data_IF_218070923221
#
_entry.id   IF_218070923221
#
_cell.length_a   1.000
_cell.length_b   1.000
_cell.length_c   1.000
_cell.angle_alpha   90.00
_cell.angle_beta   90.00
_cell.angle_gamma   90.00
#
_symmetry.space_group_name_H-M   'P 1'
#
loop_
_entity.id
_entity.type
_entity.pdbx_description
1 polymer ?
#
# COMPACT_ATOMS: atom_id res chain seq x y z
N UNK A 1 7.73 -20.23 -10.55
CA UNK A 1 7.38 -19.12 -9.27
C UNK A 1 5.96 -19.81 -8.27
N UNK A 2 6.20 -19.72 -7.31
CA UNK A 2 5.59 -20.06 -6.08
C UNK A 2 5.07 -18.95 -4.79
N UNK A 3 3.99 -18.16 -4.57
CA UNK A 3 3.96 -17.37 -3.83
C UNK A 3 2.74 -17.14 -3.59
N UNK A 4 2.19 -16.43 -2.03
CA UNK A 4 1.19 -16.20 -1.56
C UNK A 4 0.22 -15.21 -2.60
N UNK A 5 -0.89 -14.80 -2.58
CA UNK A 5 -2.08 -13.96 -3.32
C UNK A 5 -2.04 -13.41 -2.21
N UNK A 6 -1.55 -11.59 -2.84
CA UNK A 6 -1.72 -10.70 -1.78
C UNK A 6 -2.55 -9.97 -2.42
N UNK A 7 -4.03 -10.06 -1.53
CA UNK A 7 -5.33 -9.30 -0.89
C UNK A 7 -5.74 -8.84 0.22
N UNK A 8 -6.53 -8.17 0.53
CA UNK A 8 -6.45 -7.25 1.98
C UNK A 8 -7.36 -8.79 2.69
N UNK A 9 -7.88 -9.97 2.35
CA UNK A 9 -8.36 -10.95 3.53
C UNK A 9 -7.36 -11.79 3.65
N UNK A 10 -6.75 -12.01 2.45
CA UNK A 10 -5.28 -12.70 2.53
C UNK A 10 -4.20 -12.48 3.52
N UNK A 11 -4.43 -11.29 4.04
CA UNK A 11 -4.12 -10.08 5.06
C UNK A 11 -3.73 -10.89 6.65
N UNK A 12 -4.67 -11.78 6.72
CA UNK A 12 -5.27 -11.54 8.11
C UNK A 12 -4.98 -13.14 8.57
N UNK A 13 -5.00 -13.67 9.98
CA UNK A 13 -4.39 -14.88 10.54
C UNK A 13 -5.98 -16.06 10.79
N UNK A 14 -7.50 -15.07 10.73
CA UNK A 14 -8.45 -16.31 10.74
C UNK A 14 -8.81 -16.66 9.62
N UNK A 15 -9.18 -18.14 9.27
CA UNK A 15 -9.84 -18.69 8.23
C UNK A 15 -11.02 -18.08 8.00
N UNK A 16 -11.40 -18.45 6.52
CA UNK A 16 -12.97 -18.28 6.56
C UNK A 16 -13.86 -19.68 7.22
N UNK A 17 -14.78 -19.66 7.26
CA UNK A 17 -15.94 -20.21 7.59
C UNK A 17 -16.09 -21.30 6.57
N UNK A 18 -16.98 -22.08 7.23
CA UNK A 18 -17.34 -22.83 5.87
C UNK A 18 -18.66 -22.73 5.29
N UNK A 19 -18.90 -23.18 4.03
CA UNK A 19 -19.69 -22.29 2.70
C UNK A 19 -20.00 -20.98 2.88
N UNK A 20 -18.91 -20.43 2.62
CA UNK A 20 -18.61 -19.12 2.35
C UNK A 20 -17.87 -19.45 1.10
N UNK A 21 -18.71 -18.61 -0.66
CA UNK A 21 -17.89 -18.57 -1.56
C UNK A 21 -16.75 -17.76 -1.57
N UNK A 22 -15.65 -18.04 -2.06
CA UNK A 22 -14.66 -17.31 -2.31
C UNK A 22 -14.36 -17.44 -4.05
N UNK A 23 -14.28 -16.22 -5.07
CA UNK A 23 -13.51 -16.55 -6.27
C UNK A 23 -12.65 -15.41 -6.09
N UNK A 24 -11.79 -15.72 -6.90
CA UNK A 24 -10.40 -15.26 -7.68
C UNK A 24 -10.83 -14.77 -9.00
N UNK A 25 -10.56 -13.33 -9.53
CA UNK A 25 -9.97 -13.17 -10.60
C UNK A 25 -8.88 -12.59 -10.52
N UNK A 26 -8.24 -13.42 -11.67
CA UNK A 26 -6.38 -12.58 -11.88
C UNK A 26 -6.20 -11.83 -13.26
N UNK A 27 -5.93 -10.54 -13.06
CA UNK A 27 -5.37 -10.06 -14.63
C UNK A 27 -4.48 -9.58 -14.85
N UNK A 28 -3.90 -10.23 -15.94
CA UNK A 28 -2.69 -10.04 -16.69
C UNK A 28 -2.00 -8.32 -16.73
N UNK A 29 -1.41 -7.89 -16.13
CA UNK A 29 -0.69 -6.71 -17.39
C UNK A 29 -0.38 -6.92 -18.36
N UNK A 30 -0.18 -5.65 -19.13
CA UNK A 30 0.60 -5.63 -20.32
C UNK A 30 1.89 -6.42 -20.42
N UNK A 31 2.12 -6.95 -21.66
CA UNK A 31 3.96 -7.07 -21.62
C UNK A 31 4.69 -6.40 -21.56
N UNK A 32 4.71 -4.89 -21.97
CA UNK A 32 5.37 -3.59 -21.61
C UNK A 32 5.24 -3.16 -20.50
N UNK A 33 4.42 -3.87 -19.16
CA UNK A 33 4.71 -3.22 -18.46
C UNK A 33 5.55 -4.28 -17.56
N UNK A 34 5.30 -5.42 -17.89
CA UNK A 34 5.32 -6.94 -17.22
C UNK A 34 7.09 -6.95 -17.86
N UNK A 35 7.71 -7.20 -18.41
CA UNK A 35 9.15 -7.14 -19.19
C UNK A 35 10.34 -5.83 -19.81
N UNK A 36 11.10 -6.41 -19.28
CA UNK A 36 12.03 -5.66 -19.64
C UNK A 36 13.01 -5.78 -20.53
N UNK A 37 13.31 -4.92 -21.85
CA UNK A 37 13.98 -5.47 -22.91
C UNK A 37 14.81 -4.59 -23.85
N UNK A 38 15.26 -4.55 -24.00
CA UNK A 38 16.32 -3.41 -25.35
C UNK A 38 15.34 -3.52 -26.76
N UNK A 39 14.61 -4.74 -27.06
CA UNK A 39 14.18 -5.29 -27.95
C UNK A 39 12.67 -5.92 -27.39
N UNK A 40 11.70 -5.35 -28.77
CA UNK A 40 10.19 -5.17 -28.43
C UNK A 40 9.62 -6.91 -29.15
N UNK A 41 10.15 -7.89 -29.32
CA UNK A 41 10.03 -8.85 -29.45
C UNK A 41 9.91 -10.13 -28.37
N UNK A 42 9.91 -9.76 -27.05
CA UNK A 42 9.36 -10.79 -26.37
C UNK A 42 7.82 -10.96 -25.17
N UNK A 43 7.45 -11.82 -25.18
CA UNK A 43 6.09 -11.51 -24.43
C UNK A 43 5.87 -12.87 -23.91
N UNK A 44 5.26 -13.01 -22.90
CA UNK A 44 4.45 -13.58 -21.48
C UNK A 44 3.95 -14.74 -21.85
N UNK A 45 3.99 -15.47 -21.79
CA UNK A 45 3.10 -16.98 -21.90
C UNK A 45 2.96 -18.01 -20.98
N UNK A 46 1.73 -17.57 -20.24
CA UNK A 46 1.16 -18.85 -18.73
C UNK A 46 0.80 -19.92 -19.50
N UNK A 47 2.34 -21.19 -19.44
CA UNK A 47 1.58 -22.13 -19.68
C UNK A 47 0.70 -22.98 -18.83
N UNK A 48 0.95 -23.03 -17.80
CA UNK A 48 0.13 -23.63 -16.34
C UNK A 48 -0.17 -22.35 -15.08
N UNK A 49 -0.88 -22.57 -14.58
CA UNK A 49 -1.71 -21.42 -12.95
C UNK A 49 -2.19 -22.92 -12.31
N UNK A 50 -2.06 -22.35 -11.37
CA UNK A 50 -2.82 -23.41 -9.75
C UNK A 50 -2.58 -22.77 -8.40
N UNK A 51 -3.66 -22.79 -8.59
CA UNK A 51 -4.36 -22.18 -6.93
C UNK A 51 -4.31 -23.50 -5.92
N UNK A 52 -3.26 -23.30 -4.49
CA UNK A 52 -3.53 -24.30 -3.57
C UNK A 52 -3.82 -23.70 -2.53
N UNK A 53 -5.54 -23.78 -2.31
CA UNK A 53 -5.99 -23.65 -0.74
C UNK A 53 -5.97 -25.07 0.05
N UNK A 54 -5.38 -24.40 1.19
CA UNK A 54 -5.72 -25.36 2.37
C UNK A 54 -7.00 -25.14 2.94
N UNK A 55 -7.80 -26.32 3.12
CA UNK A 55 -8.19 -26.56 4.41
C UNK A 55 -8.17 -27.33 5.93
N UNK A 56 -8.89 -26.10 6.42
CA UNK A 56 -8.41 -26.88 7.87
C UNK A 56 -10.41 -28.25 8.20
N UNK A 57 -9.83 -29.58 8.38
CA UNK A 57 -10.86 -30.49 8.78
C UNK A 57 -11.00 -30.02 10.42
N UNK A 58 -12.49 -29.63 11.09
CA UNK A 58 -12.61 -29.18 12.52
C UNK A 58 -13.42 -30.28 12.79
N UNK A 59 -13.54 -30.68 13.56
CA UNK A 59 -14.34 -31.79 14.82
C UNK A 59 -16.17 -31.19 14.72
N UNK A 60 -17.20 -32.00 14.23
CA UNK A 60 -18.35 -31.47 14.34
C UNK A 60 -18.72 -30.71 15.57
N UNK A 61 -18.53 -30.90 16.42
CA UNK A 61 -19.08 -29.77 17.86
C UNK A 61 -18.83 -28.68 17.48
N UNK A 62 -17.60 -28.35 17.25
CA UNK A 62 -17.09 -26.80 16.42
C UNK A 62 -18.13 -25.98 15.59
N UNK A 63 -18.38 -27.05 13.94
CA UNK A 63 -19.30 -26.81 13.14
C UNK A 63 -20.77 -26.57 14.10
N UNK A 64 -21.15 -27.02 14.75
CA UNK A 64 -22.50 -26.63 15.62
C UNK A 64 -22.62 -25.57 16.24
N UNK A 65 -21.24 -25.52 17.06
CA UNK A 65 -21.00 -23.88 18.01
C UNK A 65 -20.43 -22.90 17.12
N UNK A 66 -20.30 -22.65 15.87
CA UNK A 66 -20.27 -21.72 14.75
C UNK A 66 -21.55 -21.81 14.10
N UNK A 67 -22.73 -22.32 14.14
CA UNK A 67 -23.96 -22.27 13.88
C UNK A 67 -24.91 -21.73 15.16
N UNK A 68 -24.79 -22.22 16.40
CA UNK A 68 -25.21 -21.72 17.78
C UNK A 68 -24.64 -20.02 17.69
N UNK A 69 -23.42 -19.99 17.63
CA UNK A 69 -22.57 -18.71 17.60
C UNK A 69 -23.05 -17.33 16.82
N UNK A 70 -23.00 -17.72 15.26
CA UNK A 70 -24.06 -17.54 14.11
C UNK A 70 -25.46 -16.87 14.00
N UNK A 71 -26.36 -17.74 15.20
CA UNK A 71 -27.42 -17.31 15.75
C UNK A 71 -27.33 -16.16 16.41
N UNK A 72 -26.93 -15.95 17.39
CA UNK A 72 -26.76 -14.79 18.26
C UNK A 72 -25.68 -13.52 17.45
N UNK A 73 -25.05 -13.61 16.06
CA UNK A 73 -24.27 -12.58 15.91
C UNK A 73 -23.48 -12.61 14.65
N UNK A 74 -22.46 -11.80 14.07
CA UNK A 74 -21.88 -11.97 13.18
C UNK A 74 -20.70 -12.54 13.76
N UNK A 75 -19.90 -12.96 12.38
CA UNK A 75 -18.40 -13.38 12.37
C UNK A 75 -17.70 -11.89 12.32
N UNK A 76 -16.61 -11.49 13.09
CA UNK A 76 -16.01 -9.86 12.58
C UNK A 76 -14.62 -10.54 11.98
N UNK A 77 -14.32 -10.14 10.66
CA UNK A 77 -13.26 -10.73 10.51
C UNK A 77 -12.20 -8.99 10.13
N UNK A 78 -11.05 -8.81 10.86
CA UNK A 78 -11.06 -7.53 10.87
C UNK A 78 -9.59 -7.78 9.60
N UNK A 79 -9.59 -6.75 8.76
CA UNK A 79 -8.96 -6.91 7.16
C UNK A 79 -8.30 -5.64 6.96
N UNK A 80 -6.64 -5.62 6.46
CA UNK A 80 -6.13 -4.08 6.47
C UNK A 80 -6.71 -4.02 4.65
N UNK A 81 -7.59 -2.94 4.72
CA UNK A 81 -7.81 -3.18 3.41
C UNK A 81 -6.99 -1.92 2.34
N UNK A 82 -6.25 -2.21 1.14
CA UNK A 82 -4.93 -1.14 0.14
C UNK A 82 -6.04 -0.23 -0.71
N UNK A 83 -5.39 0.48 -0.91
CA UNK A 83 -5.87 1.40 -2.33
C UNK A 83 -5.08 2.08 -2.67
N UNK A 84 -4.49 2.13 -4.24
CA UNK A 84 -3.78 2.83 -4.42
C UNK A 84 -4.18 4.04 -5.78
N UNK A 85 -4.02 5.39 -5.23
CA UNK A 85 -3.99 6.45 -5.87
C UNK A 85 -2.72 7.18 -6.67
N UNK A 86 -3.43 7.49 -7.85
CA UNK A 86 -2.19 8.12 -8.69
C UNK A 86 -2.72 9.55 -9.14
N UNK A 87 -1.45 10.21 -8.89
CA UNK A 87 -1.60 11.78 -9.39
C UNK A 87 -0.21 12.30 -10.52
N UNK A 88 -1.10 12.70 -11.47
CA UNK A 88 -0.03 13.17 -12.37
C UNK A 88 0.34 14.81 -12.32
N UNK A 89 1.69 14.38 -12.29
CA UNK A 89 2.56 15.73 -12.21
C UNK A 89 3.04 16.07 -13.22
N UNK A 90 2.80 17.16 -13.65
CA UNK A 90 2.84 17.95 -15.16
C UNK A 90 4.98 18.18 -15.10
N UNK A 91 5.76 17.76 -16.23
CA UNK A 91 6.72 18.43 -16.23
C UNK A 91 6.87 20.11 -16.16
N UNK A 92 8.11 20.38 -15.52
CA UNK A 92 8.73 21.63 -15.06
C UNK A 92 8.20 22.14 -13.62
N UNK A 93 6.88 21.36 -12.97
CA UNK A 93 6.53 21.80 -11.94
C UNK A 93 7.46 21.58 -10.50
N UNK A 94 7.84 22.76 -9.72
CA UNK A 94 8.78 22.71 -8.45
C UNK A 94 7.48 22.41 -7.57
N UNK A 95 6.28 22.77 -7.25
CA UNK A 95 5.73 22.63 -6.74
C UNK A 95 4.40 22.21 -6.76
N UNK A 96 3.70 21.00 -5.95
CA UNK A 96 2.51 20.64 -6.14
C UNK A 96 1.42 20.03 -4.90
N UNK A 97 0.69 21.03 -4.96
CA UNK A 97 -0.38 20.84 -3.74
C UNK A 97 -1.43 19.94 -4.08
N UNK A 98 -2.14 18.78 -3.54
CA UNK A 98 -2.93 17.76 -4.09
C UNK A 98 -3.93 18.13 -3.29
N UNK A 99 -5.23 19.08 -3.15
CA UNK A 99 -6.05 19.21 -2.01
C UNK A 99 -6.96 17.93 -2.20
N UNK A 100 -7.22 17.06 -0.91
CA UNK A 100 -8.63 16.17 -1.04
C UNK A 100 -8.17 14.99 -1.78
N UNK A 101 -6.64 14.72 -1.43
CA UNK A 101 -6.50 13.60 -1.71
C UNK A 101 -6.96 12.53 -1.39
N UNK A 102 -7.50 12.64 -0.37
CA UNK A 102 -8.36 11.63 0.38
C UNK A 102 -9.77 12.28 1.47
N UNK A 103 -10.87 11.63 0.93
CA UNK A 103 -12.07 12.19 1.48
C UNK A 103 -12.58 10.91 2.44
N UNK A 104 -13.29 11.32 3.66
CA UNK A 104 -14.00 9.78 3.93
C UNK A 104 -13.45 9.16 5.13
N UNK A 105 -13.35 8.07 5.05
CA UNK A 105 -12.43 7.39 6.10
C UNK A 105 -11.22 7.78 5.64
N UNK A 106 -10.29 8.18 6.55
CA UNK A 106 -8.66 8.48 6.77
C UNK A 106 -8.23 7.11 6.91
N UNK A 107 -6.81 6.95 6.00
CA UNK A 107 -5.89 5.60 5.79
C UNK A 107 -5.27 5.84 7.62
N UNK A 108 -4.75 4.73 7.44
CA UNK A 108 -4.16 4.70 8.91
C UNK A 108 -2.61 4.25 8.46
N UNK A 109 -2.23 4.27 6.86
CA UNK A 109 -0.88 4.51 6.80
C UNK A 109 -0.85 4.95 5.15
N UNK A 110 0.16 5.80 4.66
CA UNK A 110 0.78 6.13 3.62
C UNK A 110 1.72 5.56 3.52
N UNK A 111 2.06 5.31 1.95
CA UNK A 111 3.60 4.75 1.32
C UNK A 111 3.21 6.07 0.24
N UNK A 112 4.50 6.89 0.08
CA UNK A 112 4.56 7.80 -1.32
C UNK A 112 5.48 7.32 -1.65
N UNK A 113 5.35 7.39 -3.29
CA UNK A 113 6.79 6.97 -4.31
C UNK A 113 6.07 7.57 -5.73
N UNK A 114 7.51 7.71 -6.55
CA UNK A 114 6.71 8.68 -7.72
C UNK A 114 8.02 7.78 -8.62
N UNK A 115 7.46 7.74 -9.88
CA UNK A 115 7.91 6.91 -11.16
C UNK A 115 7.34 7.56 -12.47
N UNK A 116 8.01 7.71 -13.44
CA UNK A 116 8.02 8.13 -14.85
C UNK A 116 6.60 7.86 -15.47
N UNK A 117 5.67 8.50 -16.18
CA UNK A 117 4.35 8.24 -16.40
C UNK A 117 4.61 7.18 -17.54
N UNK A 118 5.52 7.34 -18.33
CA UNK A 118 6.18 6.09 -19.52
C UNK A 118 6.18 4.86 -18.74
N UNK A 119 7.06 4.96 -17.84
CA UNK A 119 7.37 3.41 -16.82
C UNK A 119 5.79 2.92 -16.55
N UNK A 120 4.95 3.48 -15.62
CA UNK A 120 3.91 3.39 -15.16
C UNK A 120 3.20 3.01 -16.51
N UNK A 121 3.09 3.66 -17.58
CA UNK A 121 2.16 2.91 -18.20
C UNK A 121 2.90 1.71 -19.27
N UNK A 122 3.92 1.44 -19.02
CA UNK A 122 4.53 -0.01 -19.63
C UNK A 122 5.59 0.60 -20.82
N UNK A 123 6.78 0.60 -20.75
CA UNK A 123 7.51 0.40 -21.87
C UNK A 123 8.76 -0.60 -21.32
N UNK A 124 9.11 -0.97 -22.37
CA UNK A 124 9.81 -1.98 -22.30
C UNK A 124 11.57 -1.60 -21.91
N UNK A 125 12.03 -0.57 -22.17
CA UNK A 125 13.11 0.11 -21.81
C UNK A 125 13.16 0.68 -19.93
N UNK A 126 12.26 0.69 -19.83
CA UNK A 126 11.51 1.17 -18.10
C UNK A 126 11.31 0.28 -17.16
N UNK A 127 11.72 0.26 -15.94
CA UNK A 127 11.39 -0.52 -14.84
C UNK A 127 10.00 0.27 -14.52
N UNK A 128 8.99 -0.27 -14.27
CA UNK A 128 8.00 0.49 -13.38
C UNK A 128 8.18 0.16 -11.92
N UNK A 129 8.81 -0.11 -11.42
CA UNK A 129 9.57 -0.30 -10.01
C UNK A 129 10.35 0.24 -9.69
N UNK A 130 11.01 0.80 -10.64
CA UNK A 130 11.95 2.19 -9.99
C UNK A 130 11.56 3.31 -9.72
N UNK A 131 11.14 3.37 -8.27
CA UNK A 131 10.49 4.87 -7.40
C UNK A 131 11.88 5.75 -7.26
N UNK A 132 11.84 6.89 -7.97
CA UNK A 132 13.06 7.56 -8.36
C UNK A 132 12.21 9.12 -7.62
N UNK A 133 13.33 9.75 -6.97
CA UNK A 133 13.12 11.05 -5.91
C UNK A 133 12.92 11.98 -6.38
N UNK A 134 13.27 12.18 -7.85
CA UNK A 134 12.95 13.40 -8.37
C UNK A 134 13.46 15.00 -7.56
N UNK A 135 14.42 14.83 -6.84
CA UNK A 135 15.37 15.63 -5.94
C UNK A 135 14.33 16.42 -5.59
N UNK A 136 12.64 15.50 -4.75
CA UNK A 136 12.11 16.45 -3.52
C UNK A 136 13.01 16.91 -2.51
N UNK A 137 12.48 17.78 -1.92
CA UNK A 137 13.39 18.41 -0.65
C UNK A 137 12.49 18.70 -0.07
N UNK A 138 10.74 18.71 -0.42
CA UNK A 138 9.53 18.83 0.96
C UNK A 138 8.27 17.88 0.44
N UNK A 139 8.05 17.33 1.76
CA UNK A 139 6.90 16.16 1.31
C UNK A 139 6.02 16.44 2.66
N UNK A 140 5.00 16.74 2.96
CA UNK A 140 3.95 16.81 4.33
C UNK A 140 2.69 16.40 3.87
N UNK A 141 2.08 15.59 4.26
CA UNK A 141 0.48 15.42 4.61
C UNK A 141 -0.13 16.18 5.57
N UNK A 142 -1.29 17.28 5.46
CA UNK A 142 -2.42 17.88 5.62
C UNK A 142 -3.28 17.20 6.28
N UNK A 143 -3.59 17.31 7.53
CA UNK A 143 -5.09 16.81 7.56
C UNK A 143 -5.67 18.29 8.47
N UNK A 144 -6.31 18.65 7.71
CA UNK A 144 -7.08 20.26 8.03
C UNK A 144 -5.39 21.11 7.82
N UNK A 145 -5.82 21.39 9.33
CA UNK A 145 -4.17 22.57 9.41
C UNK A 145 -2.97 21.75 10.33
N UNK A 146 -3.25 20.49 10.86
CA UNK A 146 -2.22 19.68 10.87
C UNK A 146 -1.47 18.99 10.33
N UNK A 147 0.41 19.19 10.35
CA UNK A 147 1.12 18.68 9.51
C UNK A 147 1.52 17.19 10.23
N UNK A 148 1.35 16.27 9.27
CA UNK A 148 1.80 14.79 9.66
C UNK A 148 2.89 14.74 8.28
N UNK A 149 4.07 14.60 8.49
CA UNK A 149 5.22 14.69 10.07
C UNK A 149 4.66 15.79 10.65
N UNK A 150 5.12 16.13 11.90
CA UNK A 150 4.84 17.39 12.64
C UNK A 150 5.82 18.51 12.07
N UNK A 151 7.33 17.74 11.68
CA UNK A 151 8.17 18.24 10.98
C UNK A 151 8.18 17.87 9.67
N UNK A 152 7.79 18.23 8.73
CA UNK A 152 7.70 17.98 7.18
C UNK A 152 9.58 17.19 6.88
N UNK A 153 9.02 16.21 5.74
CA UNK A 153 10.15 15.62 5.51
C UNK A 153 10.80 16.46 4.81
N UNK A 154 12.47 16.97 4.62
CA UNK A 154 13.48 18.18 4.00
C UNK A 154 14.41 16.54 3.62
N UNK A 155 14.49 16.20 2.92
CA UNK A 155 15.60 15.75 2.06
C UNK A 155 16.21 16.18 1.42
N UNK A 156 17.55 15.75 1.55
CA UNK A 156 18.85 16.29 0.36
C UNK A 156 19.71 15.21 -0.29
N UNK A 157 19.31 14.73 -1.62
CA UNK A 157 19.99 13.85 -2.24
C UNK A 157 21.49 13.91 -2.40
N UNK A 158 21.46 15.43 -3.07
CA UNK A 158 23.08 15.34 -3.55
C UNK A 158 23.33 16.83 -3.21
N UNK A 159 24.20 16.99 -2.82
CA UNK A 159 25.88 16.57 -1.94
C UNK A 159 25.52 16.22 -0.78
N UNK A 160 24.86 16.28 -0.41
CA UNK A 160 24.74 16.10 1.60
C UNK A 160 24.22 14.65 2.07
N UNK A 161 23.78 13.90 0.98
CA UNK A 161 22.89 12.69 0.93
C UNK A 161 22.06 12.29 2.54
N UNK A 162 21.64 14.00 2.84
CA UNK A 162 20.89 13.82 4.05
C UNK A 162 19.20 13.88 3.75
N UNK A 163 18.87 12.28 3.52
CA UNK A 163 17.84 11.29 3.57
C UNK A 163 17.28 10.09 5.07
N UNK A 164 18.18 10.47 5.43
CA UNK A 164 18.07 9.56 6.95
C UNK A 164 16.87 9.16 7.12
N UNK A 165 16.26 10.52 7.84
CA UNK A 165 14.54 10.45 8.09
C UNK A 165 13.32 10.03 7.18
N UNK A 166 13.86 10.09 5.60
CA UNK A 166 12.83 9.32 5.69
C UNK A 166 13.25 7.85 5.00
N UNK A 167 14.97 7.77 4.51
CA UNK A 167 14.62 6.17 4.89
C UNK A 167 14.63 5.38 6.49
N UNK A 168 14.75 6.19 7.81
CA UNK A 168 14.24 5.46 8.72
C UNK A 168 12.94 5.41 8.49
N UNK A 169 11.90 6.57 8.06
CA UNK A 169 10.80 6.21 8.59
C UNK A 169 10.18 4.69 7.67
N UNK A 170 10.87 4.06 6.64
CA UNK A 170 10.43 3.08 6.25
C UNK A 170 10.19 1.71 7.65
N UNK A 171 11.08 2.22 8.36
CA UNK A 171 11.26 0.68 9.32
C UNK A 171 10.28 1.34 10.74
N UNK A 172 10.28 2.60 10.78
CA UNK A 172 8.89 3.34 12.13
C UNK A 172 7.92 2.83 11.66
N UNK A 173 7.35 3.70 10.36
CA UNK A 173 6.24 4.22 10.41
C UNK A 173 5.42 3.03 9.84
N UNK A 174 6.48 1.67 9.04
CA UNK A 174 5.84 0.68 8.71
C UNK A 174 5.71 -0.28 10.09
N UNK A 175 6.11 -0.29 10.90
CA UNK A 175 6.39 -0.91 12.44
C UNK A 175 6.81 -2.12 11.96
N UNK A 176 8.30 -2.19 11.25
CA UNK A 176 9.12 -3.02 11.60
C UNK A 176 10.22 -2.53 12.22
N UNK A 177 10.46 -1.64 12.77
CA UNK A 177 11.13 -0.94 13.78
C UNK A 177 11.49 -2.08 14.69
N UNK A 178 12.77 -2.71 15.27
CA UNK A 178 12.64 -3.49 16.76
C UNK A 178 12.33 -5.15 16.23
N UNK A 179 12.09 -5.57 14.75
CA UNK A 179 11.15 -6.79 14.35
C UNK A 179 12.11 -7.24 13.42
N UNK A 180 12.66 -9.02 13.72
CA UNK A 180 13.12 -8.98 12.42
C UNK A 180 12.96 -9.68 10.95
N UNK A 181 11.45 -8.75 10.56
CA UNK A 181 11.74 -8.14 9.49
C UNK A 181 12.53 -7.10 8.57
N UNK A 182 13.01 -7.58 8.01
CA UNK A 182 13.75 -6.40 7.13
C UNK A 182 12.86 -6.11 6.28
N UNK A 183 13.02 -4.64 5.22
CA UNK A 183 12.60 -4.06 3.95
C UNK A 183 13.36 -4.33 3.34
N UNK A 184 14.82 -4.97 3.52
CA UNK A 184 15.74 -5.88 1.91
C UNK A 184 16.07 -4.28 0.96
N UNK A 185 15.95 -2.96 1.71
CA UNK A 185 16.35 -1.87 0.67
C UNK A 185 17.57 -1.31 1.52
N UNK A 186 18.90 -1.16 1.25
CA UNK A 186 19.87 -0.53 2.09
C UNK A 186 19.63 1.04 1.91
N UNK A 187 20.47 1.73 2.91
CA UNK A 187 20.46 3.13 2.70
C UNK A 187 21.03 3.38 1.15
N UNK A 188 22.09 3.17 1.13
CA UNK A 188 22.25 3.65 -0.32
C UNK A 188 21.82 3.16 -1.29
N UNK A 189 20.91 2.43 -1.94
CA UNK A 189 19.68 1.52 -2.66
C UNK A 189 18.78 2.70 -2.49
N UNK A 190 18.57 3.17 -1.04
CA UNK A 190 17.43 4.07 -1.04
C UNK A 190 17.19 5.27 -2.19
N UNK A 191 18.44 6.12 -2.80
CA UNK A 191 18.14 7.04 -3.04
C UNK A 191 18.48 6.34 -4.84
N UNK A 192 18.95 5.14 -5.07
CA UNK A 192 19.19 4.48 -6.64
C UNK A 192 17.69 3.78 -7.02
N UNK A 193 16.59 4.56 -6.68
CA UNK A 193 15.67 4.05 -7.08
C UNK A 193 14.33 3.00 -6.33
N UNK A 194 14.90 3.25 -4.91
CA UNK A 194 13.86 2.59 -4.08
C UNK A 194 13.51 3.99 -3.21
N UNK A 195 12.80 5.25 -3.50
CA UNK A 195 12.45 6.21 -2.91
C UNK A 195 11.27 5.82 -2.30
N UNK A 196 10.68 5.31 -1.11
CA UNK A 196 9.16 5.06 -0.40
C UNK A 196 9.16 6.27 0.77
N UNK A 197 8.36 7.46 0.84
CA UNK A 197 8.00 7.70 1.69
C UNK A 197 6.97 7.03 2.69
N UNK A 198 7.13 6.35 4.27
CA UNK A 198 5.87 5.74 5.20
C UNK A 198 5.46 6.96 6.08
N UNK A 199 4.18 7.37 5.80
CA UNK A 199 3.79 7.78 7.37
C UNK A 199 2.79 7.27 7.68
N UNK A 200 2.75 6.96 8.99
CA UNK A 200 1.70 6.37 9.95
C UNK A 200 1.16 7.95 10.41
N UNK A 201 -0.35 7.09 10.10
CA UNK A 201 -1.51 8.16 10.02
C UNK A 201 -2.43 7.39 11.79
N UNK A 202 -1.64 7.13 12.81
CA UNK A 202 -2.34 6.69 13.91
C UNK A 202 -2.05 7.71 15.26
N UNK A 203 -2.96 8.35 15.83
CA UNK A 203 -2.99 8.82 16.73
C UNK A 203 -1.62 8.32 17.70
N UNK A 204 -1.02 7.04 17.78
CA UNK A 204 -0.16 6.76 18.39
C UNK A 204 1.06 6.11 18.08
N UNK A 205 1.18 6.28 16.60
CA UNK A 205 1.89 5.40 15.46
C UNK A 205 2.37 4.12 16.14
N UNK A 206 1.10 3.24 16.22
CA UNK A 206 0.80 1.81 16.27
C UNK A 206 -0.03 1.43 15.12
N UNK A 207 0.52 2.01 13.86
CA UNK A 207 -0.48 1.27 12.89
C UNK A 207 0.33 -0.59 12.72
N UNK A 208 0.81 -0.41 12.95
CA UNK A 208 0.95 -2.20 13.22
C UNK A 208 0.93 -2.80 14.68
N UNK A 209 0.38 -2.06 15.43
CA UNK A 209 -0.62 -2.57 16.58
C UNK A 209 -1.71 -3.41 16.83
N UNK A 210 -1.43 -4.02 17.87
CA UNK A 210 -2.67 -5.31 18.14
C UNK A 210 -3.70 -4.66 18.88
N UNK A 211 -4.16 -3.12 18.82
CA UNK A 211 -5.18 -2.67 19.45
C UNK A 211 -5.88 -1.80 18.36
N UNK A 212 -7.41 -1.72 17.89
CA UNK A 212 -7.65 -0.80 16.79
C UNK A 212 -8.03 0.97 17.21
N UNK A 213 -7.22 1.12 16.27
CA UNK A 213 -7.37 2.96 16.90
C UNK A 213 -9.01 3.64 16.03
N UNK A 214 -9.35 4.01 16.68
CA UNK A 214 -11.04 4.65 16.41
C UNK A 214 -10.64 4.94 14.56
N UNK A 215 -11.73 4.39 13.65
CA UNK A 215 -11.82 5.30 12.79
C UNK A 215 -12.16 6.57 12.54
N UNK A 216 -11.35 7.56 11.48
CA UNK A 216 -11.19 8.58 11.73
C UNK A 216 -12.04 9.24 10.24
N UNK A 217 -12.90 10.10 10.06
CA UNK A 217 -13.38 10.76 8.84
C UNK A 217 -12.92 12.13 8.83
N UNK A 218 -12.30 12.36 7.54
CA UNK A 218 -12.10 13.44 7.13
C UNK A 218 -11.22 13.55 5.97
N UNK A 219 -10.28 14.97 5.87
CA UNK A 219 -9.75 14.83 4.19
C UNK A 219 -7.84 15.15 4.56
N UNK A 220 -7.60 14.54 3.85
CA UNK A 220 -6.19 14.89 3.38
C UNK A 220 -5.50 15.54 2.37
N UNK A 221 -4.83 16.40 2.47
CA UNK A 221 -4.18 17.28 1.55
C UNK A 221 -2.42 16.82 1.20
N UNK A 222 -1.91 16.12 0.21
CA UNK A 222 -0.48 16.19 0.17
C UNK A 222 0.16 17.33 -0.65
N UNK A 223 0.92 18.18 0.04
CA UNK A 223 2.26 18.99 -0.36
C UNK A 223 3.21 18.51 -0.68
N UNK A 224 3.96 19.23 -1.60
CA UNK A 224 5.45 18.46 -2.25
C UNK A 224 6.06 19.59 -2.91
N UNK A 225 7.36 19.79 -2.22
CA UNK A 225 8.24 20.37 -3.74
C UNK A 225 9.62 19.75 -3.90
N UNK A 226 9.83 19.94 -4.91
CA UNK A 226 11.71 20.01 -5.69
C UNK A 226 12.50 20.70 -5.22
N UNK A 227 13.42 20.42 -5.15
CA UNK A 227 14.89 21.29 -5.88
C UNK A 227 14.95 21.98 -6.67
N UNK A 228 14.75 20.87 -8.06
CA UNK A 228 14.34 21.04 -9.62
C UNK A 228 13.16 21.23 -9.88
N UNK A 229 12.93 21.68 -10.93
CA UNK A 229 11.36 21.26 -11.69
C UNK A 229 11.37 20.10 -12.57
N UNK A 230 10.41 19.25 -12.14
CA UNK A 230 10.70 18.04 -12.81
C UNK A 230 10.79 17.71 -14.27
N UNK A 231 11.91 17.04 -14.50
CA UNK A 231 11.88 16.42 -16.09
C UNK A 231 11.40 15.99 -17.00
N UNK A 232 10.25 15.46 -16.43
CA UNK A 232 9.32 14.43 -17.29
C UNK A 232 8.12 14.52 -16.43
N UNK A 233 7.16 14.34 -17.48
CA UNK A 233 5.67 13.56 -16.61
C UNK A 233 5.68 12.60 -15.19
N UNK A 234 5.25 12.70 -14.21
CA UNK A 234 5.58 12.09 -13.23
C UNK A 234 4.23 11.42 -12.58
N UNK A 235 4.00 10.20 -12.16
CA UNK A 235 3.10 9.70 -11.33
C UNK A 235 3.77 9.88 -10.12
N UNK A 236 2.70 10.39 -9.33
CA UNK A 236 2.69 10.42 -7.33
C UNK A 236 1.77 8.94 -6.99
N UNK A 237 2.51 8.13 -7.19
CA UNK A 237 1.55 6.82 -6.51
C UNK A 237 1.64 7.02 -4.75
N UNK A 238 0.57 6.64 -4.33
CA UNK A 238 0.24 7.25 -3.03
C UNK A 238 -0.55 5.39 -2.67
N UNK A 239 0.25 3.99 -1.76
CA UNK A 239 -0.53 3.75 -1.30
C UNK A 239 -1.29 4.08 0.27
N UNK A 240 -2.31 3.55 -0.07
CA UNK A 240 -2.77 3.73 1.58
C UNK A 240 -3.57 2.47 1.88
N UNK A 241 -3.23 2.05 3.64
CA UNK A 241 -3.73 1.14 4.13
C UNK A 241 -4.95 1.64 5.28
N UNK A 242 -5.94 1.06 5.18
CA UNK A 242 -6.82 1.21 6.21
C UNK A 242 -7.17 0.03 6.75
N UNK A 243 -7.67 -0.10 7.99
CA UNK A 243 -8.39 -1.09 9.17
C UNK A 243 -10.10 -1.42 8.81
N UNK A 244 -10.40 -2.34 8.22
CA UNK A 244 -11.76 -2.41 7.77
C UNK A 244 -12.17 -3.62 8.82
N UNK A 245 -13.50 -4.29 8.50
CA UNK A 245 -13.81 -4.81 9.37
C UNK A 245 -14.96 -5.76 8.22
N UNK A 246 -14.82 -7.09 7.56
CA UNK A 246 -15.69 -7.58 6.97
C UNK A 246 -16.57 -8.63 8.03
N UNK A 247 -18.02 -8.73 8.32
CA UNK A 247 -18.96 -9.03 8.71
C UNK A 247 -19.55 -10.14 7.68
N UNK A 248 -19.96 -11.14 8.74
CA UNK A 248 -20.44 -12.75 7.88
C UNK A 248 -21.73 -12.82 9.00
N UNK A 249 -22.80 -13.06 8.27
CA UNK A 249 -24.20 -13.65 9.03
C UNK A 249 -24.01 -15.00 9.07
N UNK A 250 -25.39 -15.40 9.91
CA UNK A 250 -26.43 -16.87 9.69
C UNK A 250 -26.22 -17.23 8.11
N UNK A 251 -26.40 -16.37 7.57
CA UNK A 251 -27.32 -16.67 5.68
C UNK A 251 -25.65 -16.90 5.15
N UNK A 252 -24.67 -16.24 5.45
CA UNK A 252 -23.26 -15.76 4.93
C UNK A 252 -23.21 -14.87 3.94
N UNK A 253 -24.19 -13.96 4.23
CA UNK A 253 -24.19 -12.81 3.54
C UNK A 253 -22.73 -11.70 4.31
N UNK A 254 -22.47 -11.35 3.53
CA UNK A 254 -20.60 -10.59 3.97
C UNK A 254 -21.07 -9.46 3.55
N UNK A 255 -20.71 -8.31 4.96
CA UNK A 255 -21.31 -6.90 4.84
C UNK A 255 -19.36 -6.67 5.15
N UNK A 256 -18.95 -5.39 5.07
CA UNK A 256 -18.13 -4.13 5.11
C UNK A 256 -18.43 -3.18 5.67
N UNK A 257 -17.50 -2.30 6.35
CA UNK A 257 -17.86 -1.00 7.19
C UNK A 257 -17.17 -0.14 5.94
N UNK A 258 -17.08 -0.18 4.61
CA UNK A 258 -16.64 0.04 4.02
C UNK A 258 -16.91 0.17 2.25
#
# INVERSE_FOLDING_TARGET
MIGPLHFDLGNQSKCLINSVNFRVKLERNKDSFALMSATQDFKILILHASLFVRKGKVAPSILIAHEVALSKGVIKMPIRRTEVKFFALSSGMQSVTIPNAFIGQLPTRLIISMVSNTAFNGDFSKNPFNFKHYDLSYLCILDGNRMIPSKPFQPKFDPSNSYGRCYMSLFTDLGRYHKDQDINISYSEYKDGYTLFAVDLTPDLSADGMHESVLRNGNLTIDIKFSKALPETVNLMVYSEYRNTIEIDKTRSIFSDF
#
